data_IF_697163534125
#
_entry.id   IF_697163534125
#
_cell.length_a   1.000
_cell.length_b   1.000
_cell.length_c   1.000
_cell.angle_alpha   90.00
_cell.angle_beta   90.00
_cell.angle_gamma   90.00
#
_symmetry.space_group_name_H-M   'P 1'
#
loop_
_entity.id
_entity.type
_entity.pdbx_description
1 polymer ?
#
# COMPACT_ATOMS: atom_id res chain seq x y z
N UNK A 1 2.35 4.31 23.03
CA UNK A 1 1.37 2.87 22.13
C UNK A 1 1.04 2.49 22.62
N UNK A 2 -0.62 2.23 21.81
CA UNK A 2 -2.15 1.25 22.52
C UNK A 2 -1.29 0.25 21.39
N UNK A 3 -2.00 -0.82 22.35
CA UNK A 3 -2.67 -2.54 21.49
C UNK A 3 -3.97 -1.83 20.72
N UNK A 4 -4.14 -2.27 20.06
CA UNK A 4 -5.30 -2.31 19.19
C UNK A 4 -5.87 -3.91 19.40
N UNK A 5 -6.59 -3.93 19.69
CA UNK A 5 -7.52 -5.17 19.75
C UNK A 5 -8.93 -5.51 19.26
N UNK A 6 -9.47 -4.09 18.77
CA UNK A 6 -10.63 -4.36 18.15
C UNK A 6 -10.53 -3.04 16.89
N UNK A 7 -11.54 -3.43 15.78
CA UNK A 7 -12.00 -2.45 14.97
C UNK A 7 -13.12 -2.85 14.65
N UNK A 8 -14.06 -1.73 14.19
CA UNK A 8 -15.04 -1.87 13.26
C UNK A 8 -15.12 -2.06 11.67
N UNK A 9 -15.48 -2.44 10.66
CA UNK A 9 -15.67 -2.33 9.60
C UNK A 9 -16.86 -1.37 9.73
N UNK A 10 -16.89 -0.22 8.98
CA UNK A 10 -18.46 0.64 8.44
C UNK A 10 -19.04 -0.12 7.59
N UNK A 11 -20.72 -0.07 7.86
CA UNK A 11 -21.68 -0.43 6.85
C UNK A 11 -21.97 0.37 5.95
N UNK A 12 -21.79 -0.30 4.29
CA UNK A 12 -22.41 0.31 3.54
C UNK A 12 -23.98 0.63 3.57
N UNK A 13 -24.11 1.76 2.95
CA UNK A 13 -24.97 2.81 2.91
C UNK A 13 -25.85 1.91 1.55
N UNK A 14 -27.17 1.89 1.59
CA UNK A 14 -28.01 0.72 0.77
C UNK A 14 -27.91 1.74 -0.52
N UNK A 15 -28.33 3.21 -0.61
CA UNK A 15 -27.66 3.97 -1.99
C UNK A 15 -27.07 4.36 -2.26
N UNK A 16 -25.73 3.27 -2.80
CA UNK A 16 -24.30 3.82 -3.08
C UNK A 16 -24.30 3.03 -4.96
N UNK A 17 -23.31 3.49 -5.40
CA UNK A 17 -22.83 2.75 -6.25
C UNK A 17 -20.91 3.08 -6.34
N UNK A 18 -20.76 1.85 -7.80
CA UNK A 18 -18.77 1.81 -7.15
C UNK A 18 -18.32 2.68 -7.43
N UNK A 19 -18.59 3.76 -7.78
CA UNK A 19 -17.81 4.76 -7.67
C UNK A 19 -17.42 5.54 -5.70
N UNK A 20 -18.17 5.17 -5.43
CA UNK A 20 -18.13 5.34 -3.90
C UNK A 20 -16.82 5.06 -2.99
N UNK A 21 -16.87 3.87 -3.91
CA UNK A 21 -15.80 3.08 -2.74
C UNK A 21 -14.60 2.88 -3.40
N UNK A 22 -13.90 4.20 -4.40
CA UNK A 22 -12.82 4.91 -4.52
C UNK A 22 -12.60 4.48 -5.89
N UNK A 23 -11.32 5.03 -6.52
CA UNK A 23 -10.82 4.73 -7.79
C UNK A 23 -9.82 4.82 -7.06
N UNK A 24 -9.27 3.26 -7.28
CA UNK A 24 -8.09 2.84 -7.24
C UNK A 24 -7.10 2.54 -8.16
N UNK A 25 -5.62 2.95 -8.15
CA UNK A 25 -4.59 2.61 -9.36
C UNK A 25 -3.69 1.53 -8.62
N UNK A 26 -3.38 1.00 -9.07
CA UNK A 26 -2.11 -0.01 -7.93
C UNK A 26 -0.98 0.07 -9.49
N UNK A 27 0.18 0.88 -9.51
CA UNK A 27 1.25 0.42 -10.11
C UNK A 27 2.33 -0.54 -9.34
N UNK A 28 2.76 -1.65 -10.09
CA UNK A 28 3.54 -2.43 -10.20
C UNK A 28 3.86 -4.23 -11.21
N UNK A 29 4.08 -4.88 -10.61
CA UNK A 29 4.91 -5.87 -11.44
C UNK A 29 5.36 -5.86 -12.36
N UNK A 30 6.92 -5.98 -12.45
CA UNK A 30 7.95 -6.49 -13.72
C UNK A 30 7.51 -7.66 -14.78
N UNK A 31 8.21 -7.60 -15.37
CA UNK A 31 8.12 -9.01 -16.00
C UNK A 31 8.41 -10.35 -15.25
N UNK A 32 9.01 -10.28 -14.20
CA UNK A 32 9.70 -11.34 -13.50
C UNK A 32 8.61 -11.57 -12.13
N UNK A 33 7.92 -10.58 -11.45
CA UNK A 33 7.28 -10.20 -10.07
C UNK A 33 6.00 -10.22 -10.09
N UNK A 34 5.28 -10.31 -11.60
CA UNK A 34 3.52 -10.03 -11.51
C UNK A 34 2.68 -10.58 -10.67
N UNK A 35 3.22 -11.80 -9.81
CA UNK A 35 2.44 -12.26 -8.79
C UNK A 35 2.08 -11.29 -7.52
N UNK A 36 2.85 -10.50 -7.08
CA UNK A 36 2.78 -9.07 -6.50
C UNK A 36 1.78 -8.42 -6.76
N UNK A 37 1.94 -7.64 -8.14
CA UNK A 37 0.78 -6.75 -7.92
C UNK A 37 -0.78 -7.47 -8.43
N UNK A 38 -0.61 -8.59 -8.52
CA UNK A 38 -1.95 -9.65 -8.91
C UNK A 38 -2.46 -9.77 -7.23
N UNK A 39 -1.82 -10.26 -6.32
CA UNK A 39 -2.11 -10.29 -4.80
C UNK A 39 -2.65 -9.05 -4.49
N UNK A 40 -1.43 -7.97 -4.50
CA UNK A 40 -2.84 -6.58 -3.83
C UNK A 40 -3.72 -6.35 -5.24
N UNK A 41 -3.88 -6.53 -6.26
CA UNK A 41 -5.36 -6.37 -6.35
C UNK A 41 -6.14 -7.30 -6.40
N UNK A 42 -6.44 -8.44 -6.28
CA UNK A 42 -7.01 -9.56 -5.59
C UNK A 42 -7.48 -8.74 -3.98
N UNK A 43 -6.42 -8.17 -2.99
CA UNK A 43 -6.80 -7.94 -2.13
C UNK A 43 -7.63 -6.62 -1.86
N UNK A 44 -6.99 -5.80 -2.94
CA UNK A 44 -8.46 -4.55 -2.95
C UNK A 44 -9.52 -5.23 -3.46
N UNK A 45 -9.81 -6.01 -4.62
CA UNK A 45 -11.26 -6.52 -4.90
C UNK A 45 -11.91 -7.22 -3.60
N UNK A 46 -11.49 -8.22 -3.01
CA UNK A 46 -12.12 -8.82 -2.01
C UNK A 46 -12.49 -7.71 -0.97
N UNK A 47 -11.72 -6.99 -0.76
CA UNK A 47 -11.87 -5.90 0.69
C UNK A 47 -12.56 -4.55 0.38
N UNK A 48 -13.34 -5.10 -0.98
CA UNK A 48 -14.55 -4.09 -1.42
C UNK A 48 -14.28 -2.88 -2.19
N UNK A 49 -13.27 -2.44 -2.71
CA UNK A 49 -12.81 -1.64 -3.92
C UNK A 49 -14.30 -1.45 -4.76
N UNK A 50 -14.67 -0.12 -5.38
CA UNK A 50 -15.23 0.16 -6.19
C UNK A 50 -14.65 -0.54 -7.56
N UNK A 51 -13.65 0.58 -8.68
CA UNK A 51 -12.98 0.36 -9.61
C UNK A 51 -11.72 0.56 -8.94
N UNK A 52 -10.98 -0.56 -9.61
CA UNK A 52 -9.39 -0.58 -9.76
C UNK A 52 -8.68 -0.86 -10.82
N UNK A 53 -7.60 -0.16 -11.35
CA UNK A 53 -6.98 0.04 -12.38
C UNK A 53 -5.91 -0.69 -12.37
N UNK A 54 -4.79 -1.64 -12.93
CA UNK A 54 -3.73 -2.18 -13.00
C UNK A 54 -2.79 -1.59 -13.45
N UNK A 55 -1.81 -0.79 -13.73
CA UNK A 55 -0.78 -0.12 -14.17
C UNK A 55 0.51 -1.85 -14.06
N UNK A 56 0.78 -2.26 -15.16
CA UNK A 56 1.50 -3.27 -14.60
C UNK A 56 2.51 -3.91 -15.94
N UNK A 57 3.21 -4.46 -16.66
CA UNK A 57 3.98 -5.21 -17.30
C UNK A 57 3.11 -5.83 -18.11
N UNK A 58 2.78 -5.70 -19.60
CA UNK A 58 2.07 -6.18 -20.65
C UNK A 58 2.30 -7.57 -19.91
N UNK A 59 3.07 -8.56 -20.06
CA UNK A 59 3.32 -10.06 -19.88
C UNK A 59 2.03 -10.37 -18.53
N UNK A 60 2.20 -9.71 -17.79
CA UNK A 60 1.01 -10.07 -16.36
C UNK A 60 -0.60 -9.85 -16.84
N UNK A 61 -0.31 -9.45 -17.78
CA UNK A 61 -2.27 -8.70 -18.58
C UNK A 61 -3.07 -10.28 -18.37
N UNK A 62 -2.57 -11.22 -18.99
CA UNK A 62 -3.77 -12.21 -19.01
C UNK A 62 -3.29 -13.19 -18.18
N UNK A 63 -2.35 -13.13 -16.85
CA UNK A 63 -2.81 -13.59 -15.51
C UNK A 63 -3.22 -13.04 -14.66
N UNK A 64 -3.26 -11.49 -14.44
CA UNK A 64 -3.93 -10.90 -13.85
C UNK A 64 -5.91 -10.94 -14.51
N UNK A 65 -6.14 -11.02 -14.94
CA UNK A 65 -7.52 -10.83 -15.72
C UNK A 65 -7.82 -12.67 -16.06
N UNK A 66 -7.04 -13.83 -15.09
CA UNK A 66 -7.86 -14.98 -14.77
C UNK A 66 -7.61 -14.76 -13.42
N UNK A 67 -7.40 -14.10 -12.75
CA UNK A 67 -7.03 -14.37 -11.18
C UNK A 67 -8.52 -13.03 -10.38
N UNK A 68 -8.27 -12.33 -11.37
CA UNK A 68 -8.88 -11.04 -10.86
C UNK A 68 -9.46 -10.27 -12.50
N UNK A 69 -10.34 -10.74 -12.66
CA UNK A 69 -11.08 -10.66 -14.23
C UNK A 69 -11.86 -9.40 -13.67
N UNK A 70 -12.01 -8.74 -12.37
CA UNK A 70 -12.67 -7.29 -11.87
C UNK A 70 -12.27 -5.85 -12.19
N UNK A 71 -10.37 -6.93 -12.33
CA UNK A 71 -9.69 -5.56 -12.10
C UNK A 71 -9.37 -4.75 -13.78
N UNK A 72 -9.46 -3.65 -14.24
CA UNK A 72 -8.94 -3.19 -15.13
C UNK A 72 -7.25 -3.82 -15.25
N UNK A 73 -6.97 -3.39 -16.56
CA UNK A 73 -5.37 -3.40 -16.72
C UNK A 73 -4.82 -2.78 -17.77
N UNK A 74 -3.55 -1.68 -17.48
CA UNK A 74 -3.30 -1.09 -18.57
C UNK A 74 -1.50 -1.25 -18.63
N UNK A 75 -1.01 -1.06 -19.91
CA UNK A 75 0.44 -1.10 -20.10
C UNK A 75 1.29 0.04 -18.89
N UNK A 76 2.12 -0.39 -18.24
CA UNK A 76 2.90 0.45 -16.97
C UNK A 76 4.01 1.64 -18.01
N UNK A 77 3.91 0.84 -19.45
CA UNK A 77 4.77 2.18 -20.09
C UNK A 77 3.60 3.15 -21.51
N UNK A 78 2.59 2.93 -21.01
CA UNK A 78 1.82 3.66 -21.79
C UNK A 78 1.48 4.96 -20.69
N UNK A 79 2.14 6.28 -20.85
CA UNK A 79 2.37 7.26 -20.21
C UNK A 79 1.11 7.90 -20.09
N UNK A 80 0.44 7.90 -21.63
CA UNK A 80 -0.62 8.85 -21.76
C UNK A 80 -1.46 8.19 -21.13
N UNK A 81 -2.09 6.81 -20.90
CA UNK A 81 -2.75 6.46 -20.46
C UNK A 81 -2.43 6.56 -18.88
N UNK A 82 -1.56 6.24 -18.14
CA UNK A 82 -1.17 6.58 -17.18
C UNK A 82 -1.35 8.01 -16.24
N UNK A 83 -0.94 8.58 -16.81
CA UNK A 83 -1.41 10.07 -16.52
C UNK A 83 -2.90 10.56 -16.65
N UNK A 84 -3.88 9.84 -17.13
CA UNK A 84 -4.97 9.91 -17.32
C UNK A 84 -5.58 9.54 -15.89
N UNK A 85 -5.01 8.17 -15.77
CA UNK A 85 -5.42 7.34 -14.28
C UNK A 85 -5.09 7.70 -13.29
N UNK A 86 -3.52 8.52 -12.60
CA UNK A 86 -3.14 8.99 -11.99
C UNK A 86 -4.20 10.32 -11.80
N UNK A 87 -4.30 11.14 -12.89
CA UNK A 87 -5.11 12.34 -12.19
C UNK A 87 -6.56 12.26 -12.08
N UNK A 88 -7.35 11.17 -12.13
CA UNK A 88 -8.98 10.56 -12.19
C UNK A 88 -8.94 9.40 -10.98
N UNK A 89 -8.14 9.15 -10.17
CA UNK A 89 -7.35 8.27 -9.11
C UNK A 89 -7.61 8.82 -7.29
N UNK A 90 -8.59 7.91 -6.76
CA UNK A 90 -8.45 8.87 -5.29
C UNK A 90 -7.26 8.12 -4.23
N UNK A 91 -6.88 7.54 -4.53
CA UNK A 91 -6.17 6.27 -3.93
C UNK A 91 -4.94 5.33 -5.09
N UNK A 92 -3.19 5.56 -4.76
CA UNK A 92 -2.66 4.93 -5.65
C UNK A 92 -1.89 4.22 -4.74
N UNK A 93 -1.22 3.23 -5.05
CA UNK A 93 -0.69 1.89 -4.72
C UNK A 93 0.58 1.68 -5.56
N UNK A 94 1.56 2.05 -5.19
CA UNK A 94 2.63 2.10 -6.16
C UNK A 94 4.26 0.96 -5.19
N UNK A 95 4.71 -0.01 -5.65
CA UNK A 95 6.01 -0.90 -5.63
C UNK A 95 5.52 -2.49 -5.38
N UNK A 96 4.59 -2.66 -5.59
CA UNK A 96 4.62 -4.06 -5.18
C UNK A 96 5.03 -4.58 -6.49
N UNK A 97 6.23 -5.56 -6.35
CA UNK A 97 6.84 -6.17 -7.45
C UNK A 97 7.58 -5.05 -8.36
N UNK A 98 7.86 -3.92 -8.53
CA UNK A 98 8.05 -2.58 -9.42
C UNK A 98 9.36 -3.27 -10.27
N UNK A 99 10.14 -3.60 -9.45
CA UNK A 99 11.43 -3.91 -9.66
C UNK A 99 12.27 -2.44 -9.59
N UNK A 100 13.44 -2.98 -9.28
CA UNK A 100 14.77 -1.75 -8.41
C UNK A 100 15.51 -1.40 -9.59
N UNK A 101 15.11 -1.51 -11.28
CA UNK A 101 15.76 -1.34 -12.60
C UNK A 101 15.44 0.45 -13.27
N UNK A 102 16.17 0.47 -14.10
CA UNK A 102 15.70 1.73 -14.64
C UNK A 102 13.91 1.74 -14.72
N UNK A 103 13.49 0.94 -15.40
CA UNK A 103 11.87 1.40 -15.52
C UNK A 103 11.16 1.39 -14.18
N UNK A 104 11.45 0.53 -13.16
CA UNK A 104 10.93 0.69 -11.84
C UNK A 104 11.12 1.98 -11.19
N UNK A 105 12.23 2.72 -11.74
CA UNK A 105 12.50 4.20 -10.96
C UNK A 105 12.29 5.09 -11.91
N UNK A 106 11.78 4.79 -13.41
CA UNK A 106 11.13 5.76 -13.97
C UNK A 106 9.32 5.77 -13.53
N UNK A 107 8.97 4.81 -13.72
CA UNK A 107 7.74 4.51 -13.09
C UNK A 107 7.57 5.21 -11.54
N UNK A 108 8.87 5.45 -10.55
CA UNK A 108 8.35 5.82 -9.59
C UNK A 108 8.65 7.75 -9.76
N UNK A 109 9.52 7.70 -10.46
CA UNK A 109 9.41 9.53 -11.19
C UNK A 109 8.37 9.85 -11.69
N UNK A 110 7.94 9.25 -12.71
CA UNK A 110 6.91 9.85 -13.31
C UNK A 110 5.54 9.44 -12.32
N UNK A 111 5.37 8.76 -11.53
CA UNK A 111 4.03 9.10 -10.54
C UNK A 111 4.23 10.35 -9.79
N UNK A 112 5.54 10.44 -8.96
CA UNK A 112 5.62 11.53 -7.88
C UNK A 112 5.52 12.75 -9.24
N UNK A 113 6.25 12.98 -10.12
CA UNK A 113 6.07 14.20 -11.09
C UNK A 113 4.32 14.51 -11.60
N UNK A 114 3.15 13.34 -11.06
CA UNK A 114 1.97 13.61 -11.68
C UNK A 114 0.92 13.28 -10.49
N UNK A 115 1.34 13.00 -9.58
CA UNK A 115 0.28 13.05 -8.44
C UNK A 115 -0.48 14.19 -8.04
N UNK A 116 -1.51 14.57 -7.31
CA UNK A 116 -2.02 15.24 -7.54
C UNK A 116 -2.39 15.45 -5.81
N UNK A 117 -2.24 16.64 -5.17
CA UNK A 117 -2.44 16.98 -3.80
C UNK A 117 -3.98 16.46 -3.23
N UNK A 118 -4.89 16.46 -3.74
CA UNK A 118 -5.96 15.57 -2.84
C UNK A 118 -5.84 13.84 -3.20
N UNK A 119 -4.72 13.57 -3.73
CA UNK A 119 -4.64 12.28 -3.65
C UNK A 119 -3.89 11.28 -2.30
N UNK A 120 -4.48 10.41 -2.14
CA UNK A 120 -3.84 9.17 -1.01
C UNK A 120 -2.50 8.07 -1.48
N UNK A 121 -1.41 8.08 -1.41
CA UNK A 121 -0.35 7.54 -1.41
C UNK A 121 0.18 6.31 -0.84
N UNK A 122 0.24 5.02 -1.47
CA UNK A 122 0.66 4.16 -0.34
C UNK A 122 2.17 3.75 -1.32
N UNK A 123 2.55 3.55 -0.37
CA UNK A 123 4.49 3.18 -1.13
C UNK A 123 4.64 1.74 0.01
N UNK A 124 4.72 1.04 -0.99
CA UNK A 124 4.98 -0.83 -0.66
C UNK A 124 6.35 -0.97 -1.37
N UNK A 125 7.23 -2.15 -0.45
CA UNK A 125 8.20 -2.90 -1.26
C UNK A 125 9.18 -1.99 -2.34
N UNK A 126 9.64 -2.44 -3.59
CA UNK A 126 10.70 -1.93 -4.09
C UNK A 126 9.99 -0.15 -4.60
N UNK A 127 9.51 0.21 -4.02
CA UNK A 127 9.09 1.59 -4.39
C UNK A 127 10.01 2.67 -2.86
N UNK A 128 9.56 1.53 -1.53
CA UNK A 128 10.30 2.38 -0.52
C UNK A 128 11.68 2.36 -0.36
N UNK A 129 12.36 1.11 -1.76
CA UNK A 129 13.36 0.95 -1.67
C UNK A 129 13.80 1.89 -2.68
N UNK A 130 13.33 2.06 -4.08
CA UNK A 130 14.17 3.45 -4.87
C UNK A 130 13.65 4.99 -4.29
N UNK A 131 12.82 5.13 -3.17
CA UNK A 131 13.17 6.41 -2.42
C UNK A 131 14.24 6.71 -1.93
N UNK A 132 14.28 5.86 -1.14
CA UNK A 132 15.53 5.81 -0.11
C UNK A 132 16.83 6.10 -0.97
N UNK A 133 16.99 4.95 -2.01
CA UNK A 133 18.18 4.87 -2.85
C UNK A 133 18.48 6.40 -3.52
N UNK A 134 17.29 6.98 -4.11
CA UNK A 134 17.07 7.94 -4.84
C UNK A 134 17.27 9.16 -3.66
N UNK A 135 16.78 9.42 -2.36
CA UNK A 135 16.54 10.21 -1.75
C UNK A 135 15.60 11.32 -2.10
N UNK A 136 14.48 10.75 -2.49
CA UNK A 136 13.83 11.38 -3.17
C UNK A 136 12.65 11.91 -1.53
N UNK A 137 11.90 13.20 -2.01
CA UNK A 137 11.06 14.01 -0.48
C UNK A 137 9.71 13.15 -0.91
N UNK A 138 9.03 12.91 0.20
CA UNK A 138 7.80 12.47 -0.08
C UNK A 138 7.02 13.75 -0.83
N UNK A 139 6.08 12.84 -1.46
CA UNK A 139 5.54 14.12 -2.29
C UNK A 139 4.29 14.63 -1.27
N UNK A 140 3.67 15.71 -1.84
CA UNK A 140 2.58 16.87 -1.46
C UNK A 140 1.15 16.51 -1.76
N UNK A 141 1.04 15.20 -1.36
CA UNK A 141 -0.34 14.87 -1.67
C UNK A 141 -1.23 14.76 -0.78
N UNK A 142 -2.83 14.38 -0.48
CA UNK A 142 -3.05 14.65 0.77
C UNK A 142 -2.85 13.48 1.59
N UNK A 143 -2.57 12.67 1.84
CA UNK A 143 -1.82 11.55 2.93
C UNK A 143 -1.15 10.39 1.97
N UNK A 144 0.33 9.93 3.13
CA UNK A 144 1.21 9.38 2.63
C UNK A 144 1.31 7.81 3.66
N UNK A 145 1.46 6.73 3.24
CA UNK A 145 1.31 5.59 4.27
C UNK A 145 2.69 4.58 3.80
N UNK A 146 3.33 4.59 4.38
CA UNK A 146 4.40 3.60 4.17
C UNK A 146 4.19 2.41 4.47
N UNK A 147 4.21 0.86 3.97
CA UNK A 147 4.33 -0.33 4.70
C UNK A 147 5.80 -0.79 4.68
N UNK A 148 6.96 -0.67 5.18
CA UNK A 148 7.77 -1.18 5.69
C UNK A 148 8.09 -2.72 5.68
N UNK A 149 8.99 -3.78 5.95
CA UNK A 149 9.92 -4.42 6.45
C UNK A 149 10.60 -3.72 7.65
N UNK A 150 10.95 -4.49 8.34
CA UNK A 150 12.12 -3.52 9.02
C UNK A 150 13.52 -3.09 8.20
N UNK A 151 13.68 -4.27 7.06
CA UNK A 151 15.37 -3.78 6.50
C UNK A 151 14.55 -2.57 5.68
N UNK A 152 13.58 -2.62 5.06
CA UNK A 152 13.19 -1.09 4.29
C UNK A 152 13.07 -0.04 5.18
N UNK A 153 12.14 -0.20 6.35
CA UNK A 153 12.12 1.05 7.07
C UNK A 153 13.59 1.49 7.88
N UNK A 154 14.92 0.37 7.69
CA UNK A 154 16.18 0.73 7.95
C UNK A 154 17.24 1.50 7.01
N UNK A 155 16.27 1.02 5.35
CA UNK A 155 17.05 2.06 4.15
C UNK A 155 16.34 3.05 4.60
N UNK A 156 14.80 3.43 4.62
CA UNK A 156 14.24 4.66 4.72
C UNK A 156 14.36 5.76 5.59
N UNK A 157 14.60 5.16 7.13
CA UNK A 157 14.43 5.97 8.16
C UNK A 157 16.61 6.09 8.47
N UNK A 158 17.21 5.09 7.93
CA UNK A 158 18.76 5.42 8.38
C UNK A 158 18.70 4.38 9.95
N UNK A 159 17.53 4.18 10.60
CA UNK A 159 17.94 3.06 12.01
C UNK A 159 18.38 1.94 12.00
N UNK A 160 19.37 1.52 11.79
CA UNK A 160 20.01 0.24 12.35
C UNK A 160 18.54 -1.07 12.90
N UNK A 161 18.20 -2.29 12.26
CA UNK A 161 17.35 -3.22 12.61
C UNK A 161 16.98 -3.70 14.08
N UNK A 162 18.50 -3.34 14.97
CA UNK A 162 18.77 -4.01 16.13
C UNK A 162 18.25 -2.66 17.42
N UNK A 163 18.22 -1.42 16.52
CA UNK A 163 17.75 -0.09 17.38
C UNK A 163 16.76 0.84 16.73
N UNK A 164 15.90 -0.09 16.33
CA UNK A 164 14.19 -0.14 16.08
C UNK A 164 13.45 0.23 16.95
N UNK A 165 13.91 0.54 17.84
CA UNK A 165 12.89 1.28 19.10
C UNK A 165 11.90 2.11 18.88
N UNK A 166 10.67 2.06 19.89
CA UNK A 166 9.22 3.37 19.37
C UNK A 166 9.63 4.44 19.44
N UNK A 167 10.37 5.02 20.53
CA UNK A 167 11.42 6.20 20.29
C UNK A 167 11.56 7.01 18.69
N UNK A 168 12.80 5.94 18.78
CA UNK A 168 13.65 6.50 17.13
C UNK A 168 12.51 6.02 16.38
N UNK A 169 12.15 4.87 15.83
CA UNK A 169 11.04 4.77 15.33
C UNK A 169 10.09 6.14 15.08
N UNK A 170 9.26 6.84 16.16
CA UNK A 170 8.76 7.71 16.12
C UNK A 170 8.66 8.96 16.05
N UNK A 171 9.97 8.90 16.29
CA UNK A 171 10.66 10.36 15.85
C UNK A 171 11.17 10.31 14.04
N UNK A 172 11.30 9.30 13.71
CA UNK A 172 12.07 9.57 12.31
C UNK A 172 10.47 9.13 11.42
N UNK A 173 9.35 8.34 12.10
CA UNK A 173 8.03 9.13 11.31
C UNK A 173 7.36 10.75 11.05
N UNK A 174 7.90 11.17 12.19
CA UNK A 174 7.76 12.69 12.46
C UNK A 174 8.15 13.42 11.40
N UNK A 175 9.67 13.03 10.95
CA UNK A 175 10.15 13.47 10.38
C UNK A 175 9.91 13.29 8.69
N UNK A 176 9.57 12.47 8.09
CA UNK A 176 8.79 12.28 7.13
C UNK A 176 7.79 12.63 6.71
N UNK A 177 6.67 12.76 7.67
CA UNK A 177 5.40 13.74 8.52
C UNK A 177 4.68 12.94 7.60
N UNK A 178 4.53 11.18 7.39
CA UNK A 178 3.51 10.00 7.19
C UNK A 178 3.14 9.23 7.88
N UNK A 179 2.27 8.44 7.56
CA UNK A 179 1.93 7.57 8.37
C UNK A 179 3.26 6.01 7.92
N UNK A 180 3.13 5.45 8.93
CA UNK A 180 3.94 3.93 8.75
C UNK A 180 3.26 2.96 9.27
N UNK A 181 3.40 1.75 8.74
CA UNK A 181 2.83 0.26 8.82
C UNK A 181 4.22 -0.57 9.09
N UNK A 182 4.86 -0.36 10.45
CA UNK A 182 6.41 -1.31 10.15
C UNK A 182 5.86 -2.57 10.36
N UNK A 183 6.12 -3.72 9.34
CA UNK A 183 6.05 -5.11 9.47
C UNK A 183 6.97 -5.30 10.14
N UNK A 184 6.48 -6.30 11.22
CA UNK A 184 7.72 -7.29 12.23
C UNK A 184 6.44 -7.83 12.83
N UNK A 185 7.29 -9.07 13.91
CA UNK A 185 6.15 -9.81 14.66
C UNK A 185 5.79 -8.36 16.11
N UNK A 186 4.25 -8.35 15.73
CA UNK A 186 3.85 -7.35 16.56
C UNK A 186 4.19 -6.03 15.64
N UNK A 187 3.41 -6.09 14.91
CA UNK A 187 3.19 -4.73 13.64
C UNK A 187 3.03 -3.62 14.49
N UNK A 188 3.77 -2.42 14.34
CA UNK A 188 3.64 -1.55 14.86
C UNK A 188 2.85 0.01 13.87
N UNK A 189 1.96 0.22 14.01
CA UNK A 189 1.77 1.64 12.96
C UNK A 189 1.24 2.63 13.39
N UNK A 190 1.83 3.63 12.47
CA UNK A 190 2.54 5.09 13.48
C UNK A 190 1.57 6.01 12.02
N UNK A 191 0.82 6.57 12.98
CA UNK A 191 0.06 7.44 12.25
C UNK A 191 0.23 9.18 13.13
N UNK A 192 -0.53 10.15 12.71
CA UNK A 192 0.06 11.26 13.26
C UNK A 192 -0.29 11.63 14.31
N UNK A 193 -1.24 11.10 15.04
CA UNK A 193 -1.14 11.87 16.64
C UNK A 193 -1.27 10.17 17.56
N UNK A 194 -1.00 9.33 16.75
CA UNK A 194 -1.40 7.95 17.27
C UNK A 194 -0.57 7.31 17.03
N UNK A 195 0.02 6.04 17.89
CA UNK A 195 0.90 4.61 17.64
C UNK A 195 0.00 3.45 18.05
N UNK A 196 -0.12 2.77 17.26
CA UNK A 196 -0.86 0.97 17.52
C UNK A 196 0.26 0.13 17.32
N UNK A 197 0.10 -0.73 18.51
CA UNK A 197 0.84 -2.12 18.17
C UNK A 197 -0.19 -3.44 17.87
N UNK A 198 0.15 -4.30 16.71
CA UNK A 198 -0.92 -5.43 17.23
C UNK A 198 -0.45 -6.70 17.99
N UNK A 199 -1.03 -7.13 18.62
CA UNK A 199 -0.64 -8.56 19.50
C UNK A 199 -1.09 -9.64 19.37
N UNK A 200 -1.72 -9.53 17.75
CA UNK A 200 -2.22 -10.40 16.70
C UNK A 200 -1.69 -11.04 15.59
N UNK A 201 -1.13 -12.08 14.85
CA UNK A 201 -0.85 -12.58 13.87
C UNK A 201 -0.29 -13.65 14.35
N UNK A 202 0.36 -14.71 12.91
CA UNK A 202 0.67 -15.93 13.28
C UNK A 202 1.95 -16.27 12.05
N UNK A 203 3.27 -17.07 13.06
CA UNK A 203 4.10 -17.19 11.82
C UNK A 203 3.94 -17.48 10.63
N UNK A 204 2.47 -18.76 10.27
CA UNK A 204 2.15 -18.74 9.11
C UNK A 204 2.03 -17.94 8.09
N UNK A 205 1.87 -16.60 8.54
CA UNK A 205 1.75 -15.70 7.74
C UNK A 205 3.29 -15.02 6.93
N UNK A 206 4.37 -15.74 7.42
CA UNK A 206 5.21 -15.21 6.65
C UNK A 206 5.79 -16.32 5.76
N UNK A 207 4.89 -15.83 4.73
CA UNK A 207 5.08 -16.32 3.29
C UNK A 207 5.19 -15.27 2.33
N UNK A 208 5.84 -15.73 0.80
CA UNK A 208 5.07 -14.47 -0.15
C UNK A 208 4.32 -13.73 -0.26
N UNK A 209 4.14 -12.98 -0.72
CA UNK A 209 2.78 -12.44 -1.14
C UNK A 209 2.01 -11.51 0.21
N UNK A 210 2.34 -11.57 1.50
CA UNK A 210 1.17 -11.27 2.54
C UNK A 210 1.58 -9.39 2.39
N UNK A 211 2.73 -8.82 2.64
CA UNK A 211 3.07 -7.83 2.52
C UNK A 211 2.29 -7.14 1.14
N UNK A 212 2.33 -7.49 0.04
CA UNK A 212 1.68 -7.18 -1.17
C UNK A 212 -0.13 -7.28 -1.02
N UNK A 213 -0.62 -8.00 -0.12
CA UNK A 213 -2.04 -8.06 -0.06
C UNK A 213 -2.30 -7.49 0.90
N UNK A 214 -1.83 -7.25 2.32
CA UNK A 214 -1.65 -5.99 3.16
C UNK A 214 -2.19 -4.30 2.65
N UNK A 215 -0.76 -4.16 1.58
CA UNK A 215 -0.66 -2.81 0.86
C UNK A 215 -2.16 -2.56 0.48
N UNK A 216 -2.78 -4.40 -0.26
CA UNK A 216 -3.98 -3.79 -1.21
C UNK A 216 -5.05 -3.78 -0.26
N UNK A 217 -5.04 -4.38 0.58
CA UNK A 217 -6.38 -3.79 1.87
C UNK A 217 -6.17 -2.33 2.49
N UNK A 218 -5.15 -2.02 2.76
CA UNK A 218 -5.08 -0.55 3.17
C UNK A 218 -5.58 0.34 2.26
N UNK A 219 -5.00 0.06 0.80
CA UNK A 219 -5.21 0.93 -0.37
C UNK A 219 -6.66 0.87 -0.84
N UNK A 220 -7.25 -0.09 -0.52
CA UNK A 220 -8.89 -0.14 -0.29
C UNK A 220 -9.67 0.06 0.41
N UNK A 221 -9.40 -0.03 1.98
CA UNK A 221 -9.96 0.96 2.77
C UNK A 221 -9.90 2.51 3.29
N UNK A 222 -8.65 3.19 3.06
CA UNK A 222 -8.23 4.29 2.24
C UNK A 222 -9.35 4.79 1.55
N UNK A 223 -9.22 3.88 0.18
CA UNK A 223 -10.36 4.54 -1.00
C UNK A 223 -12.17 4.26 -0.69
N UNK A 224 -12.14 3.84 1.01
CA UNK A 224 -14.07 3.49 1.33
C UNK A 224 -14.07 4.50 1.98
N UNK A 225 -13.18 4.54 3.00
CA UNK A 225 -13.20 5.26 4.33
C UNK A 225 -12.90 6.87 4.24
N UNK A 226 -13.79 7.31 5.10
CA UNK A 226 -13.29 9.13 5.25
C UNK A 226 -11.74 9.40 5.63
N UNK A 227 -12.16 8.51 6.87
CA UNK A 227 -10.85 8.91 7.88
C UNK A 227 -9.87 8.02 7.82
N UNK A 228 -8.88 8.20 7.36
CA UNK A 228 -7.51 7.92 6.63
C UNK A 228 -6.90 7.27 7.76
N UNK A 229 -6.74 7.53 9.13
CA UNK A 229 -6.12 6.95 10.50
C UNK A 229 -6.88 5.43 10.69
N UNK A 230 -7.91 5.80 10.54
CA UNK A 230 -9.15 4.79 11.07
C UNK A 230 -9.21 3.71 9.72
N UNK A 231 -8.99 3.94 8.15
CA UNK A 231 -8.30 2.73 7.21
C UNK A 231 -7.38 2.09 7.79
N UNK A 232 -6.11 2.64 7.68
CA UNK A 232 -4.83 2.19 8.11
C UNK A 232 -4.94 1.22 9.23
N UNK A 233 -5.50 1.72 10.54
CA UNK A 233 -5.34 0.68 11.36
C UNK A 233 -5.98 -0.11 11.10
N UNK A 234 -7.42 0.22 10.58
CA UNK A 234 -8.23 -0.91 10.45
C UNK A 234 -7.84 -2.28 9.36
N UNK A 235 -7.25 -1.70 8.24
CA UNK A 235 -6.87 -2.62 7.39
C UNK A 235 -6.05 -2.88 8.02
N UNK A 236 -4.67 -3.30 8.32
CA UNK A 236 -3.89 -3.74 9.47
C UNK A 236 -4.25 -4.76 10.56
N UNK A 237 -5.06 -4.12 11.31
CA UNK A 237 -5.91 -5.28 11.87
C UNK A 237 -6.39 -6.03 11.26
N UNK A 238 -7.22 -6.15 10.33
CA UNK A 238 -8.10 -7.30 9.64
C UNK A 238 -7.43 -8.18 9.01
N UNK A 239 -6.26 -7.64 8.22
CA UNK A 239 -5.30 -8.27 7.55
C UNK A 239 -4.56 -9.57 9.08
N UNK A 240 -3.91 -9.23 9.66
CA UNK A 240 -3.44 -9.91 10.50
C UNK A 240 -4.59 -10.85 11.40
N UNK A 241 -5.94 -10.03 12.03
CA UNK A 241 -6.66 -11.34 12.23
C UNK A 241 -7.32 -12.25 11.28
N UNK A 242 -7.36 -12.14 10.12
CA UNK A 242 -7.69 -12.84 9.12
C UNK A 242 -6.32 -14.24 9.41
N UNK A 243 -5.60 -13.83 9.32
CA UNK A 243 -4.23 -14.43 8.98
C UNK A 243 -4.00 -15.23 9.71
N UNK A 244 -4.15 -14.73 11.11
CA UNK A 244 -4.72 -15.54 12.73
C UNK A 244 -5.48 -17.08 12.71
N UNK A 245 -6.74 -16.40 12.56
CA UNK A 245 -7.93 -17.42 12.10
C UNK A 245 -8.04 -18.39 10.83
N UNK A 246 -7.17 -18.25 9.76
CA UNK A 246 -6.84 -19.05 8.84
C UNK A 246 -5.97 -20.18 8.79
N UNK A 247 -5.08 -19.93 10.08
CA UNK A 247 -3.74 -20.65 10.22
C UNK A 247 -3.94 -22.15 11.22
#
# INVERSE_FOLDING_TARGET
MEILTDVTIPKRKDETHKGDYGRILLIGGNANLGGAIIMAARACVYSGSGLITVATHPTNHAALHSRCPEAMVVDINDTKMLTKLIETSDSILIGPGLGLDFKGNNAMTFLLQNIQPHQNLIIDGDAITIMSKLKVEVPKCQNVVFTPHQMEWERLSGIPIEEQTYERNREAVDQIHSAVVLKQHGTEIYLKDNTYKLEIGTPAMATGGMGDTLSGIITSFIGQFDDFDYAVKTATYVHSYIGEHLS
#
